data_IF_601254299758
#
_entry.id   IF_601254299758
#
_cell.length_a   1.000
_cell.length_b   1.000
_cell.length_c   1.000
_cell.angle_alpha   90.00
_cell.angle_beta   90.00
_cell.angle_gamma   90.00
#
_symmetry.space_group_name_H-M   'P 1'
#
loop_
_entity.id
_entity.type
_entity.pdbx_description
1 polymer ?
#
# COMPACT_ATOMS: atom_id res chain seq x y z
N UNK A 1 -18.83 8.86 80.93
CA UNK A 1 -20.39 8.91 80.49
C UNK A 1 -20.22 9.81 78.96
N UNK A 2 -20.88 8.69 77.85
CA UNK A 2 -21.18 9.42 76.14
C UNK A 2 -20.06 8.65 75.30
N UNK A 3 -20.64 7.45 74.92
CA UNK A 3 -20.20 6.93 73.47
C UNK A 3 -20.56 7.70 72.41
N UNK A 4 -19.76 7.84 71.45
CA UNK A 4 -19.41 8.37 69.94
C UNK A 4 -19.57 6.94 68.88
N UNK A 5 -20.50 6.77 68.35
CA UNK A 5 -20.31 5.49 67.77
C UNK A 5 -19.61 5.79 66.18
N UNK A 6 -18.84 5.11 65.82
CA UNK A 6 -17.93 4.94 64.57
C UNK A 6 -19.24 4.49 63.59
N UNK A 7 -19.14 5.16 62.80
CA UNK A 7 -19.89 4.60 61.51
C UNK A 7 -19.16 4.96 60.53
N UNK A 8 -18.95 3.11 60.49
CA UNK A 8 -18.01 2.66 58.92
C UNK A 8 -18.95 2.36 58.02
N UNK A 9 -18.49 3.68 57.47
CA UNK A 9 -19.13 3.22 55.93
C UNK A 9 -18.23 2.61 55.02
N UNK A 10 -18.98 1.31 54.48
CA UNK A 10 -18.70 0.56 53.89
C UNK A 10 -18.61 1.16 52.61
N UNK A 11 -17.84 1.13 51.84
CA UNK A 11 -17.98 1.49 50.16
C UNK A 11 -17.56 0.75 49.71
N UNK A 12 -18.66 -0.36 49.19
CA UNK A 12 -18.63 -1.43 48.24
C UNK A 12 -18.56 -1.15 47.07
N UNK A 13 -16.88 -1.10 46.35
CA UNK A 13 -16.74 -0.97 44.91
C UNK A 13 -17.05 -1.49 44.31
N UNK A 14 -18.03 -1.31 43.23
CA UNK A 14 -18.99 -2.47 42.36
C UNK A 14 -17.85 -2.55 41.17
N UNK A 15 -16.98 -3.26 41.42
CA UNK A 15 -16.31 -3.77 40.01
C UNK A 15 -16.65 -4.39 39.15
N UNK A 16 -17.63 -3.72 38.13
CA UNK A 16 -17.97 -4.08 36.98
C UNK A 16 -16.79 -4.56 36.29
N UNK A 17 -17.27 -6.21 35.56
CA UNK A 17 -16.41 -7.35 34.80
C UNK A 17 -16.38 -5.92 33.49
N UNK A 18 -15.77 -5.25 32.55
CA UNK A 18 -15.52 -5.31 31.16
C UNK A 18 -15.75 -6.35 30.43
N UNK A 19 -16.43 -7.31 30.31
CA UNK A 19 -17.14 -8.33 29.83
C UNK A 19 -16.06 -8.08 28.56
N UNK A 20 -15.18 -8.66 28.16
CA UNK A 20 -14.37 -8.28 26.75
C UNK A 20 -15.27 -9.38 25.91
N UNK A 21 -15.43 -8.05 24.76
CA UNK A 21 -17.10 -9.08 23.72
C UNK A 21 -15.86 -10.18 22.88
N UNK A 22 -15.51 -11.44 23.57
CA UNK A 22 -14.74 -12.41 22.28
C UNK A 22 -15.32 -12.06 21.14
N UNK A 23 -14.55 -11.30 20.00
CA UNK A 23 -15.25 -11.77 18.85
C UNK A 23 -14.73 -12.61 18.06
N UNK A 24 -15.99 -13.41 18.27
CA UNK A 24 -16.06 -15.31 17.65
C UNK A 24 -15.75 -15.29 15.83
N UNK A 25 -14.54 -14.66 15.80
CA UNK A 25 -14.06 -14.69 14.35
C UNK A 25 -13.31 -15.95 14.28
N UNK A 26 -14.04 -17.05 13.73
CA UNK A 26 -13.34 -18.34 13.60
C UNK A 26 -11.84 -18.32 12.63
N UNK A 27 -12.21 -17.96 11.22
CA UNK A 27 -11.38 -18.48 10.80
C UNK A 27 -10.86 -16.64 9.72
N UNK A 28 -9.47 -17.02 9.66
CA UNK A 28 -8.85 -15.63 8.68
C UNK A 28 -9.01 -14.85 8.77
N UNK A 29 -8.89 -14.26 10.38
CA UNK A 29 -8.96 -12.99 10.75
C UNK A 29 -8.09 -12.38 11.17
N UNK A 30 -8.23 -11.06 11.57
CA UNK A 30 -6.69 -10.01 11.90
C UNK A 30 -7.11 -8.74 12.12
N UNK A 31 -6.13 -7.96 12.72
CA UNK A 31 -6.04 -6.41 13.09
C UNK A 31 -5.53 -6.17 11.67
N UNK A 32 -6.19 -4.69 11.37
CA UNK A 32 -5.05 -3.50 10.06
C UNK A 32 -4.51 -3.33 11.42
N UNK A 33 -3.03 -3.54 11.38
CA UNK A 33 -2.19 -2.96 11.97
C UNK A 33 -1.10 -1.76 11.43
N UNK A 34 -1.84 -1.20 9.63
CA UNK A 34 -1.38 0.04 9.50
C UNK A 34 -2.56 0.33 7.49
N UNK A 35 -2.53 1.10 7.27
CA UNK A 35 -2.68 1.30 6.07
C UNK A 35 -1.65 2.94 5.37
N UNK A 36 -0.70 2.52 4.25
CA UNK A 36 -0.02 3.18 3.80
C UNK A 36 -0.49 3.64 2.39
N UNK A 37 -0.04 5.11 1.91
CA UNK A 37 -0.27 5.35 0.77
C UNK A 37 1.15 5.10 0.17
N UNK A 38 1.34 4.43 -0.98
CA UNK A 38 2.30 3.84 -1.90
C UNK A 38 2.34 4.69 -3.48
N UNK A 39 3.44 5.26 -3.90
CA UNK A 39 3.57 5.23 -5.23
C UNK A 39 4.36 4.25 -5.86
N UNK A 40 3.44 3.25 -7.07
CA UNK A 40 4.13 2.43 -7.38
C UNK A 40 4.32 2.56 -8.90
N UNK A 41 5.54 2.51 -9.27
CA UNK A 41 6.12 2.84 -10.99
C UNK A 41 4.98 2.00 -11.52
N UNK A 42 4.79 2.80 -13.03
CA UNK A 42 4.26 1.95 -14.06
C UNK A 42 4.80 0.76 -14.96
N UNK A 43 4.46 -0.19 -15.13
CA UNK A 43 4.86 -0.97 -16.02
C UNK A 43 5.07 -0.41 -17.16
N UNK A 44 6.28 -0.05 -17.84
CA UNK A 44 6.91 -0.17 -19.11
C UNK A 44 6.25 -0.98 -20.08
N UNK A 45 5.08 -0.26 -20.98
CA UNK A 45 4.98 -1.40 -21.96
C UNK A 45 5.84 -1.55 -23.61
N UNK A 46 6.90 -0.52 -23.48
CA UNK A 46 7.59 -0.54 -24.40
C UNK A 46 7.66 0.65 -24.91
N UNK A 47 6.46 1.09 -25.38
CA UNK A 47 5.65 2.06 -26.34
C UNK A 47 7.04 3.86 -26.66
N UNK A 48 6.92 3.54 -25.24
CA UNK A 48 8.46 4.75 -24.60
C UNK A 48 9.34 4.95 -25.52
N UNK A 49 9.95 3.27 -25.30
CA UNK A 49 11.42 3.14 -25.71
C UNK A 49 11.63 2.78 -27.42
N UNK A 50 10.00 2.58 -28.05
CA UNK A 50 9.81 2.61 -29.62
C UNK A 50 10.28 4.34 -29.57
N UNK A 51 8.81 5.22 -29.15
CA UNK A 51 9.05 6.20 -29.31
C UNK A 51 10.26 7.03 -29.31
N UNK A 52 10.83 6.88 -28.48
CA UNK A 52 12.26 7.63 -28.07
C UNK A 52 13.26 6.99 -28.87
N UNK A 53 13.23 5.63 -29.25
CA UNK A 53 14.26 4.99 -30.33
C UNK A 53 14.22 5.73 -31.48
N UNK A 54 13.11 6.08 -31.97
CA UNK A 54 12.77 6.69 -33.09
C UNK A 54 13.15 8.32 -33.66
N UNK A 55 12.37 8.53 -32.09
CA UNK A 55 12.92 10.53 -32.10
C UNK A 55 14.22 10.23 -32.16
N UNK A 56 15.35 9.51 -31.08
CA UNK A 56 16.24 10.12 -31.27
C UNK A 56 17.19 9.57 -32.42
N UNK A 57 16.91 8.16 -32.73
CA UNK A 57 17.56 8.01 -33.94
C UNK A 57 17.65 9.26 -35.14
N UNK A 58 16.64 9.91 -35.81
CA UNK A 58 15.94 10.87 -36.38
C UNK A 58 17.22 12.04 -36.01
N UNK A 59 17.29 12.17 -34.65
CA UNK A 59 17.99 13.34 -34.02
C UNK A 59 19.70 13.26 -34.41
N UNK A 60 19.71 12.04 -34.38
CA UNK A 60 21.33 11.31 -34.19
C UNK A 60 21.56 11.29 -35.89
N UNK A 61 20.33 11.11 -37.03
CA UNK A 61 21.13 11.43 -38.09
C UNK A 61 21.17 12.86 -38.39
N UNK A 62 20.37 13.35 -38.20
CA UNK A 62 20.46 15.11 -38.21
C UNK A 62 22.35 15.31 -37.99
N UNK A 63 22.72 14.92 -36.67
CA UNK A 63 23.76 15.19 -36.30
C UNK A 63 24.80 14.25 -37.14
N UNK A 64 25.86 15.24 -37.65
CA UNK A 64 27.21 14.54 -38.12
C UNK A 64 27.26 14.02 -39.52
N UNK A 65 28.51 14.22 -40.44
CA UNK A 65 29.02 13.60 -41.16
C UNK A 65 29.71 12.37 -41.93
N UNK A 66 29.36 11.73 -42.55
CA UNK A 66 30.23 9.98 -43.31
C UNK A 66 30.10 9.09 -41.87
N UNK A 67 31.38 8.59 -41.21
CA UNK A 67 31.14 7.33 -40.36
C UNK A 67 30.27 8.06 -39.20
N UNK A 68 30.77 9.84 -38.27
CA UNK A 68 30.00 10.04 -37.38
C UNK A 68 28.62 9.83 -37.35
N UNK A 69 27.82 10.12 -38.58
CA UNK A 69 26.61 10.04 -38.95
C UNK A 69 26.07 8.46 -38.26
N UNK A 70 26.67 7.35 -38.59
CA UNK A 70 26.05 6.21 -38.33
C UNK A 70 26.06 5.82 -36.65
N UNK A 71 27.57 5.97 -36.22
CA UNK A 71 27.68 6.24 -34.65
C UNK A 71 26.66 7.15 -33.64
N UNK A 72 26.39 8.44 -34.19
CA UNK A 72 25.11 9.46 -33.44
C UNK A 72 23.93 8.62 -34.06
N UNK A 73 22.92 8.16 -34.93
CA UNK A 73 22.56 7.34 -35.46
C UNK A 73 22.22 6.37 -33.99
N UNK A 74 23.07 5.48 -33.88
CA UNK A 74 23.20 4.72 -32.86
C UNK A 74 22.94 4.81 -31.81
N UNK A 75 23.86 5.85 -31.25
CA UNK A 75 23.69 6.11 -29.99
C UNK A 75 22.35 7.19 -29.35
N UNK A 76 22.19 7.68 -30.81
CA UNK A 76 20.60 8.06 -30.42
C UNK A 76 19.32 7.78 -30.19
N UNK A 77 19.23 6.16 -31.27
CA UNK A 77 18.37 5.11 -30.97
C UNK A 77 18.53 4.41 -29.48
N UNK A 78 19.53 4.34 -28.95
CA UNK A 78 19.61 3.88 -27.71
C UNK A 78 19.54 4.74 -26.65
N UNK A 79 20.22 5.51 -26.86
CA UNK A 79 19.56 6.60 -25.42
C UNK A 79 18.30 7.26 -25.57
N UNK A 80 17.76 7.29 -26.78
CA UNK A 80 16.49 7.36 -26.56
C UNK A 80 15.07 7.05 -26.56
N UNK A 81 15.53 5.55 -27.15
CA UNK A 81 15.17 4.42 -26.46
C UNK A 81 15.33 4.31 -24.96
N UNK A 82 16.20 4.15 -24.39
CA UNK A 82 16.27 4.08 -22.58
C UNK A 82 15.49 5.85 -22.02
N UNK A 83 15.50 6.62 -22.58
CA UNK A 83 15.24 7.89 -22.30
C UNK A 83 13.47 7.69 -21.81
N UNK A 84 13.11 7.59 -23.34
CA UNK A 84 11.59 6.97 -23.64
C UNK A 84 11.12 5.71 -22.74
N UNK A 85 11.58 4.95 -22.50
CA UNK A 85 11.11 4.28 -21.54
C UNK A 85 10.98 4.51 -20.28
N UNK A 86 11.84 5.02 -19.75
CA UNK A 86 12.06 6.02 -17.95
C UNK A 86 11.23 6.82 -18.27
N UNK A 87 10.46 7.42 -19.30
CA UNK A 87 9.28 8.57 -19.41
C UNK A 87 8.31 7.96 -19.05
N UNK A 88 8.11 6.27 -19.90
CA UNK A 88 6.91 5.92 -19.51
C UNK A 88 6.34 5.51 -18.28
N UNK A 89 7.35 5.10 -17.58
CA UNK A 89 7.20 4.15 -16.64
C UNK A 89 6.75 5.75 -15.51
N UNK A 90 7.42 6.63 -15.62
CA UNK A 90 7.34 7.62 -14.54
C UNK A 90 5.85 8.31 -14.94
N UNK A 91 5.49 8.68 -15.96
CA UNK A 91 3.73 8.83 -16.37
C UNK A 91 3.04 8.01 -15.92
N UNK A 92 3.25 6.79 -15.93
CA UNK A 92 2.41 5.37 -15.55
C UNK A 92 2.50 5.50 -14.21
N UNK A 93 3.38 6.03 -13.45
CA UNK A 93 3.23 6.23 -11.94
C UNK A 93 1.50 6.17 -11.88
N UNK A 94 1.34 5.05 -10.56
CA UNK A 94 -0.07 5.40 -9.77
C UNK A 94 0.25 5.06 -8.29
N UNK A 95 -0.57 5.71 -7.34
CA UNK A 95 -0.93 5.43 -6.24
C UNK A 95 -1.77 4.42 -6.00
N UNK A 96 -0.98 3.34 -4.72
CA UNK A 96 -1.86 2.28 -4.27
C UNK A 96 -1.74 2.58 -2.51
N UNK A 97 -2.83 2.22 -2.12
CA UNK A 97 -2.96 1.77 -0.88
C UNK A 97 -2.62 0.45 -0.27
N UNK A 98 -1.59 0.23 0.75
CA UNK A 98 -1.09 -0.76 1.52
C UNK A 98 -1.46 -0.59 2.53
N UNK A 99 -2.26 -2.10 2.94
CA UNK A 99 -3.25 -2.49 4.70
C UNK A 99 -2.16 -4.04 4.58
N UNK A 100 -1.36 -3.49 6.07
CA UNK A 100 -0.78 -4.68 6.34
C UNK A 100 -1.35 -5.14 7.86
N UNK A 101 -2.18 -6.09 7.54
CA UNK A 101 -2.87 -6.89 8.18
C UNK A 101 -2.01 -7.63 9.53
N UNK A 102 -2.30 -8.00 10.56
CA UNK A 102 -1.76 -8.80 11.42
C UNK A 102 -2.86 -9.69 11.46
N UNK A 103 -2.65 -11.01 11.34
CA UNK A 103 -3.76 -12.40 11.99
C UNK A 103 -3.60 -12.51 12.75
N UNK A 104 -4.70 -13.18 13.31
CA UNK A 104 -4.72 -13.99 14.43
C UNK A 104 -3.64 -15.28 14.50
N UNK A 105 -3.38 -15.91 13.46
CA UNK A 105 -2.42 -17.05 13.06
C UNK A 105 -0.72 -16.63 13.46
N UNK A 106 -0.73 -14.87 13.68
CA UNK A 106 0.85 -14.28 13.88
C UNK A 106 1.08 -13.80 12.70
N UNK A 107 0.96 -14.19 11.54
CA UNK A 107 1.31 -14.01 10.32
C UNK A 107 0.88 -12.33 9.86
N UNK A 108 1.80 -11.70 9.35
CA UNK A 108 1.25 -10.34 8.53
C UNK A 108 1.31 -10.39 7.29
N UNK A 109 -0.04 -10.10 6.83
CA UNK A 109 -0.30 -9.95 5.56
C UNK A 109 -0.29 -8.99 5.16
N UNK A 110 -0.06 -8.68 3.31
CA UNK A 110 0.10 -7.13 2.76
C UNK A 110 -1.01 -7.39 2.12
N UNK A 111 -2.21 -6.18 1.35
CA UNK A 111 -2.67 -6.37 0.67
C UNK A 111 -2.70 -4.81 -0.12
N UNK A 112 -2.91 -4.88 -1.67
CA UNK A 112 -2.97 -3.69 -2.15
C UNK A 112 -4.36 -3.23 -2.81
N UNK A 113 -4.64 -2.07 -2.45
CA UNK A 113 -6.01 -1.77 -3.37
C UNK A 113 -5.46 -0.40 -4.02
N UNK A 114 -6.03 -0.04 -5.23
CA UNK A 114 -5.57 0.80 -5.80
C UNK A 114 -6.88 1.93 -5.16
N UNK A 115 -7.77 2.00 -4.68
CA UNK A 115 -8.24 2.91 -3.71
C UNK A 115 -8.37 3.08 -2.24
N UNK A 116 -8.34 4.33 -1.98
CA UNK A 116 -8.77 3.96 -0.21
C UNK A 116 -9.76 3.37 -0.12
N UNK A 117 -9.29 1.74 1.28
CA UNK A 117 -10.12 0.92 1.57
C UNK A 117 -10.98 1.46 2.55
N UNK A 118 -11.70 1.30 2.98
CA UNK A 118 -13.11 1.91 3.74
C UNK A 118 -12.72 1.09 5.14
N UNK A 119 -11.36 0.91 5.49
CA UNK A 119 -10.26 0.35 6.95
C UNK A 119 -9.33 1.44 7.24
N UNK A 120 -9.52 1.44 8.58
CA UNK A 120 -8.43 2.63 9.48
C UNK A 120 -7.56 1.02 10.27
N UNK A 121 -6.37 1.67 10.48
CA UNK A 121 -5.71 1.04 11.64
C UNK A 121 -6.56 0.26 12.67
N UNK A 122 -6.41 -0.87 13.51
CA UNK A 122 -6.95 -1.06 14.54
C UNK A 122 -8.49 -1.97 14.46
N UNK A 123 -8.99 -1.66 13.13
CA UNK A 123 -10.47 -2.35 12.61
C UNK A 123 -9.92 -3.78 12.70
N UNK A 124 -11.04 -4.47 13.00
CA UNK A 124 -11.01 -5.92 12.70
C UNK A 124 -11.45 -6.43 11.67
N UNK A 125 -11.11 -7.00 10.69
CA UNK A 125 -11.01 -7.74 9.65
C UNK A 125 -11.02 -9.19 9.39
N UNK A 126 -12.02 -9.51 8.25
CA UNK A 126 -11.91 -11.11 8.16
C UNK A 126 -11.49 -11.02 6.87
N UNK A 127 -10.79 -12.36 6.46
CA UNK A 127 -10.42 -12.41 4.87
C UNK A 127 -11.39 -12.88 4.26
N UNK A 128 -12.36 -12.24 3.38
CA UNK A 128 -13.13 -12.91 2.27
C UNK A 128 -12.66 -13.24 0.79
N UNK A 129 -12.64 -14.15 0.06
CA UNK A 129 -11.78 -14.57 -0.78
C UNK A 129 -10.38 -14.00 -1.13
N UNK A 130 -9.77 -13.74 -0.27
CA UNK A 130 -8.67 -13.40 -0.44
C UNK A 130 -8.24 -11.87 -0.16
N UNK A 131 -9.06 -11.03 0.56
CA UNK A 131 -9.43 -9.81 0.73
C UNK A 131 -10.13 -9.53 1.81
N UNK A 132 -8.92 -8.89 2.58
CA UNK A 132 -9.41 -7.91 4.05
C UNK A 132 -10.82 -7.10 3.73
N UNK A 133 -12.09 -7.53 4.81
CA UNK A 133 -13.21 -7.15 4.49
C UNK A 133 -13.59 -6.94 6.22
N UNK A 134 -14.02 -5.33 6.43
CA UNK A 134 -14.26 -5.15 7.97
C UNK A 134 -14.71 -6.00 8.72
N UNK A 135 -14.83 -7.03 9.49
CA UNK A 135 -15.66 -7.78 10.36
C UNK A 135 -16.91 -6.72 10.81
N UNK A 136 -18.09 -7.31 10.82
CA UNK A 136 -18.83 -6.58 11.72
C UNK A 136 -19.35 -8.43 12.46
N UNK A 137 -19.50 -8.10 13.24
CA UNK A 137 -19.94 -9.41 14.59
C UNK A 137 -21.58 -9.39 14.25
N UNK A 138 -21.72 -10.44 14.53
CA UNK A 138 -23.12 -10.76 14.36
C UNK A 138 -23.62 -10.57 16.25
#
# INVERSE_FOLDING_TARGET
MRMNGIISGLLLALALPLAAVADDCKVDCGIVGSVRQETREGKGTGLGAVAGGVAGGLLGHQIGGGKGKTLATIGGVAGGAYAGHEVEKRVKRHTVYVVAVNMDNGQVRNFEFAQQPPMIEGDRVQLVKNRPERYQGK
#
